data_IF_143267786028
#
_entry.id   IF_143267786028
#
_cell.length_a   1.000
_cell.length_b   1.000
_cell.length_c   1.000
_cell.angle_alpha   90.00
_cell.angle_beta   90.00
_cell.angle_gamma   90.00
#
_symmetry.space_group_name_H-M   'P 1'
#
loop_
_entity.id
_entity.type
_entity.pdbx_description
1 polymer ?
#
# COMPACT_ATOMS: atom_id res chain seq x y z
N UNK A 1 76.29 -52.26 23.89
CA UNK A 1 76.01 -53.06 24.53
C UNK A 1 75.25 -53.44 25.62
N UNK A 2 73.96 -53.88 25.70
CA UNK A 2 73.18 -53.33 27.02
C UNK A 2 72.61 -52.09 27.50
N UNK A 3 71.95 -51.84 27.65
CA UNK A 3 70.33 -52.02 28.56
C UNK A 3 69.54 -51.48 28.39
N UNK A 4 68.53 -52.33 28.79
CA UNK A 4 66.68 -51.60 28.09
C UNK A 4 65.93 -50.46 29.69
N UNK A 5 65.08 -49.52 28.87
CA UNK A 5 64.25 -48.93 29.07
C UNK A 5 63.95 -48.63 31.32
N UNK A 6 63.66 -47.16 31.01
CA UNK A 6 63.06 -46.93 32.25
C UNK A 6 61.64 -45.95 32.07
N UNK A 7 60.44 -46.27 32.33
CA UNK A 7 59.47 -45.62 32.72
C UNK A 7 58.48 -44.51 31.45
N UNK A 8 57.67 -44.53 31.99
CA UNK A 8 56.90 -43.05 31.30
C UNK A 8 55.38 -43.59 30.99
N UNK A 9 54.04 -43.54 32.05
CA UNK A 9 53.02 -43.76 31.22
C UNK A 9 53.11 -42.02 31.45
N UNK A 10 52.27 -41.74 30.26
CA UNK A 10 51.65 -40.57 29.64
C UNK A 10 49.99 -40.94 28.74
N UNK A 11 49.25 -39.73 29.64
CA UNK A 11 47.70 -40.03 30.04
C UNK A 11 47.41 -39.75 28.45
N UNK A 12 46.65 -40.32 28.17
CA UNK A 12 45.49 -40.27 26.81
C UNK A 12 44.57 -39.23 27.01
N UNK A 13 44.74 -37.83 26.63
CA UNK A 13 43.36 -36.70 26.28
C UNK A 13 43.02 -36.95 25.22
N UNK A 14 41.73 -37.64 25.66
CA UNK A 14 40.74 -38.01 24.89
C UNK A 14 40.13 -36.54 24.15
N UNK A 15 39.83 -36.23 23.03
CA UNK A 15 39.32 -35.03 22.41
C UNK A 15 38.03 -34.56 22.69
N UNK A 16 37.66 -34.15 23.03
CA UNK A 16 36.23 -32.78 23.18
C UNK A 16 36.20 -32.45 21.86
N UNK A 17 35.58 -33.18 20.54
CA UNK A 17 35.51 -32.16 18.99
C UNK A 17 34.25 -31.36 19.50
N UNK A 18 34.41 -29.98 19.21
CA UNK A 18 33.53 -28.58 19.39
C UNK A 18 32.85 -28.97 18.20
N UNK A 19 31.66 -29.26 18.35
CA UNK A 19 30.72 -28.83 16.90
C UNK A 19 30.37 -27.23 16.76
N UNK A 20 31.74 -26.91 16.47
CA UNK A 20 31.02 -25.14 16.21
C UNK A 20 30.34 -25.37 15.01
N UNK A 21 28.57 -25.98 14.58
CA UNK A 21 27.67 -25.15 14.03
C UNK A 21 28.37 -23.79 13.40
N UNK A 22 29.06 -23.85 12.15
CA UNK A 22 29.12 -22.62 11.17
C UNK A 22 28.05 -21.96 10.79
N UNK A 23 27.00 -21.64 11.11
CA UNK A 23 25.92 -20.58 10.70
C UNK A 23 26.68 -19.64 10.18
N UNK A 24 27.69 -19.49 9.28
CA UNK A 24 27.97 -18.59 8.51
C UNK A 24 26.65 -18.40 7.46
N UNK A 25 26.03 -17.45 7.58
CA UNK A 25 25.35 -16.77 6.75
C UNK A 25 26.04 -15.96 5.37
N UNK A 26 26.62 -16.94 4.75
CA UNK A 26 27.43 -16.24 3.65
C UNK A 26 26.03 -15.74 2.49
N UNK A 27 26.10 -14.26 3.09
CA UNK A 27 25.10 -13.55 2.64
C UNK A 27 25.33 -12.18 3.08
N UNK A 28 26.11 -10.78 2.14
CA UNK A 28 26.26 -10.08 2.82
C UNK A 28 24.64 -9.49 2.13
N UNK A 29 24.31 -9.09 3.28
CA UNK A 29 22.90 -8.42 2.75
C UNK A 29 23.56 -7.79 1.08
N UNK A 30 22.45 -7.85 -0.26
CA UNK A 30 22.95 -7.57 -1.38
C UNK A 30 23.43 -5.68 -1.38
N UNK A 31 24.28 -5.46 -1.88
CA UNK A 31 25.17 -4.53 -2.02
C UNK A 31 23.57 -3.37 -2.52
N UNK A 32 22.92 -2.70 -1.52
CA UNK A 32 22.32 -1.05 -2.16
C UNK A 32 22.76 -0.59 -3.30
N UNK A 33 23.06 -0.62 -4.72
CA UNK A 33 23.28 -0.07 -5.47
C UNK A 33 23.14 1.48 -5.19
N UNK A 34 24.50 2.26 -5.78
CA UNK A 34 23.96 3.80 -5.71
C UNK A 34 22.79 3.99 -6.92
N UNK A 35 21.79 4.41 -6.99
CA UNK A 35 20.83 4.35 -7.92
C UNK A 35 21.48 4.73 -9.29
N UNK A 36 22.55 5.35 -9.28
CA UNK A 36 23.57 6.03 -10.70
C UNK A 36 22.89 7.47 -10.53
N UNK A 37 24.08 8.23 -11.27
CA UNK A 37 23.37 9.74 -11.38
C UNK A 37 22.33 10.26 -12.10
N UNK A 38 21.84 8.93 -12.69
CA UNK A 38 20.78 9.35 -13.29
C UNK A 38 19.18 9.51 -12.52
N UNK A 39 18.90 10.81 -12.54
CA UNK A 39 17.58 11.18 -11.59
C UNK A 39 16.42 11.07 -12.25
N UNK A 40 16.40 9.87 -13.39
CA UNK A 40 15.52 9.79 -14.35
C UNK A 40 15.16 8.45 -13.34
N UNK A 41 13.82 8.19 -13.40
CA UNK A 41 13.10 7.15 -12.95
C UNK A 41 12.84 5.90 -14.06
N UNK A 42 13.30 4.65 -13.64
CA UNK A 42 13.80 3.74 -14.68
C UNK A 42 12.32 2.95 -14.62
N UNK A 43 11.84 2.50 -16.01
CA UNK A 43 10.68 1.51 -15.89
C UNK A 43 10.71 0.22 -14.72
N UNK A 44 9.77 0.15 -14.03
CA UNK A 44 9.50 -1.00 -13.10
C UNK A 44 9.11 -2.32 -13.84
N UNK A 45 9.43 -3.53 -13.94
CA UNK A 45 8.90 -4.80 -13.98
C UNK A 45 8.41 -5.79 -12.68
N UNK A 46 7.58 -6.24 -12.62
CA UNK A 46 7.22 -7.13 -11.63
C UNK A 46 7.36 -8.70 -12.39
N UNK A 47 8.78 -9.41 -11.43
CA UNK A 47 8.97 -10.53 -11.74
C UNK A 47 8.59 -11.84 -10.88
N UNK A 48 7.94 -13.03 -11.11
CA UNK A 48 7.45 -13.89 -10.25
C UNK A 48 7.96 -15.03 -10.49
N UNK A 49 7.97 -16.27 -9.46
CA UNK A 49 8.76 -17.24 -9.40
C UNK A 49 9.86 -17.57 -8.86
N UNK A 50 10.72 -17.67 -8.90
CA UNK A 50 12.08 -18.08 -8.10
C UNK A 50 13.40 -16.93 -7.54
N UNK A 51 12.75 -15.74 -8.28
CA UNK A 51 13.68 -14.64 -8.42
C UNK A 51 11.97 -13.59 -8.57
N UNK A 52 11.44 -13.49 -7.38
CA UNK A 52 10.03 -12.88 -7.43
C UNK A 52 10.45 -11.72 -6.95
N UNK A 53 10.33 -10.64 -7.36
CA UNK A 53 10.76 -9.37 -7.39
C UNK A 53 10.11 -8.22 -8.54
N UNK A 54 10.75 -7.07 -7.66
CA UNK A 54 10.73 -5.81 -8.54
C UNK A 54 12.28 -5.18 -9.07
N UNK A 55 11.78 -5.19 -10.46
CA UNK A 55 13.23 -4.86 -11.00
C UNK A 55 13.14 -3.66 -11.90
N UNK A 56 14.07 -2.97 -11.76
CA UNK A 56 13.97 -1.70 -13.11
C UNK A 56 15.05 -1.98 -14.32
N UNK A 57 14.55 -1.27 -15.17
CA UNK A 57 14.92 -2.02 -16.59
C UNK A 57 16.26 -1.68 -16.75
N UNK A 58 17.30 -1.18 -15.84
CA UNK A 58 18.87 -1.72 -15.43
C UNK A 58 19.03 -3.41 -14.93
N UNK A 59 17.38 -3.78 -14.85
CA UNK A 59 17.78 -4.65 -14.19
C UNK A 59 18.36 -5.20 -12.01
N UNK A 60 18.38 -4.35 -11.77
CA UNK A 60 18.57 -3.93 -10.25
C UNK A 60 17.34 -4.08 -9.69
N UNK A 61 17.00 -5.12 -8.50
CA UNK A 61 15.87 -5.44 -7.63
C UNK A 61 15.81 -3.69 -6.94
N UNK A 62 14.47 -3.31 -6.82
CA UNK A 62 13.96 -2.15 -6.94
C UNK A 62 12.79 -2.77 -5.42
N UNK A 63 13.56 -2.22 -4.48
CA UNK A 63 12.80 -2.24 -3.05
C UNK A 63 11.89 -0.45 -2.64
N UNK A 64 10.28 -1.01 -3.20
CA UNK A 64 9.43 0.83 -3.05
C UNK A 64 9.25 0.15 -1.40
N UNK A 65 9.65 1.69 -0.67
CA UNK A 65 8.93 1.79 0.29
C UNK A 65 8.64 3.55 0.37
N UNK A 66 6.96 3.52 1.39
CA UNK A 66 7.00 5.18 1.48
C UNK A 66 5.39 4.75 1.43
N UNK A 67 4.46 5.94 1.49
CA UNK A 67 3.19 5.94 2.10
C UNK A 67 1.97 6.40 1.18
N UNK A 68 0.74 6.41 1.78
CA UNK A 68 -0.25 6.63 1.19
C UNK A 68 -0.38 7.98 1.09
N UNK A 69 -0.88 8.70 -0.18
CA UNK A 69 -1.28 9.84 -0.32
C UNK A 69 -2.63 9.98 -0.60
N UNK A 70 -3.83 10.56 0.68
CA UNK A 70 -5.33 10.74 -0.01
C UNK A 70 -5.28 11.61 -0.30
N UNK A 71 -4.31 12.66 -0.53
CA UNK A 71 -4.99 14.52 -1.20
C UNK A 71 -6.21 14.29 -2.26
N UNK A 72 -5.87 13.11 -3.02
CA UNK A 72 -7.14 12.93 -4.53
C UNK A 72 -8.10 12.18 -4.42
N UNK A 73 -8.73 11.62 -2.79
CA UNK A 73 -9.48 10.69 -2.99
C UNK A 73 -10.40 11.94 -3.00
N UNK A 74 -12.27 10.97 -3.08
CA UNK A 74 -13.51 11.82 -2.97
C UNK A 74 -13.97 11.47 -1.92
N UNK A 75 -14.27 12.00 -0.42
CA UNK A 75 -14.52 11.19 0.67
C UNK A 75 -16.16 12.24 0.71
N UNK A 76 -16.70 11.49 1.91
CA UNK A 76 -18.29 12.01 2.15
C UNK A 76 -17.78 12.98 3.26
N UNK A 77 -18.32 13.95 3.21
CA UNK A 77 -18.20 15.38 3.87
C UNK A 77 -19.30 15.19 4.81
N UNK A 78 -19.75 15.29 5.87
CA UNK A 78 -20.64 15.31 7.07
C UNK A 78 -20.64 17.10 7.30
N UNK A 79 -19.69 17.38 7.04
CA UNK A 79 -19.98 19.09 7.21
C UNK A 79 -19.23 19.81 5.94
N UNK A 80 -19.80 19.95 5.28
CA UNK A 80 -19.50 20.87 4.16
C UNK A 80 -18.38 21.83 4.00
N UNK A 81 -18.23 22.74 5.32
CA UNK A 81 -17.45 23.89 6.06
C UNK A 81 -16.15 23.03 6.16
N UNK A 82 -15.46 21.93 6.13
CA UNK A 82 -14.23 21.49 6.66
C UNK A 82 -13.86 20.57 5.21
N UNK A 83 -13.07 20.51 4.92
CA UNK A 83 -12.00 19.87 4.09
C UNK A 83 -12.10 18.20 4.07
N UNK A 84 -12.38 17.67 3.44
CA UNK A 84 -12.14 15.69 4.04
C UNK A 84 -10.64 15.59 3.39
N UNK A 85 -9.83 16.40 2.60
CA UNK A 85 -8.62 15.64 2.43
C UNK A 85 -7.80 17.15 2.59
N UNK A 86 -6.47 17.36 2.96
CA UNK A 86 -5.56 18.15 3.00
C UNK A 86 -4.86 18.39 1.64
N UNK A 87 -4.75 19.64 0.83
CA UNK A 87 -3.98 20.17 -0.25
C UNK A 87 -2.91 19.29 -0.69
N UNK A 88 -2.70 18.93 -1.54
CA UNK A 88 -0.78 18.59 -2.11
C UNK A 88 -0.39 19.33 -2.72
N UNK A 89 0.61 19.63 -2.09
CA UNK A 89 1.54 20.83 -2.95
C UNK A 89 2.86 20.15 -2.79
N UNK A 90 3.95 21.19 -3.45
CA UNK A 90 5.31 20.80 -3.50
C UNK A 90 6.06 20.44 -2.03
N UNK A 91 5.86 20.95 -1.05
CA UNK A 91 6.49 20.61 0.39
C UNK A 91 6.09 19.04 1.02
N UNK A 92 4.93 18.48 0.30
CA UNK A 92 4.22 17.45 0.55
C UNK A 92 5.30 15.91 -0.07
N UNK A 93 6.15 16.16 -1.49
CA UNK A 93 6.72 15.49 -2.03
C UNK A 93 8.28 15.75 -1.86
N UNK A 94 8.49 17.34 -1.14
CA UNK A 94 9.79 17.20 -1.04
C UNK A 94 10.40 16.27 0.75
N UNK A 95 9.29 16.25 1.34
CA UNK A 95 9.38 15.92 2.82
C UNK A 95 9.10 14.63 2.74
N UNK A 96 7.95 13.76 1.44
CA UNK A 96 8.25 12.31 1.09
C UNK A 96 9.84 11.59 1.09
N UNK A 97 10.56 13.02 -0.06
CA UNK A 97 11.80 12.43 -0.37
C UNK A 97 12.49 12.45 0.60
N UNK A 98 13.14 13.17 1.57
CA UNK A 98 13.50 13.84 2.62
C UNK A 98 13.43 12.68 3.60
N UNK A 99 12.30 11.68 3.88
CA UNK A 99 12.30 10.78 4.66
C UNK A 99 12.68 9.62 3.95
N UNK A 100 13.45 9.43 2.60
CA UNK A 100 13.52 8.45 1.81
C UNK A 100 13.03 7.40 1.23
N UNK A 101 11.57 7.96 1.12
CA UNK A 101 10.60 7.54 0.27
C UNK A 101 11.15 7.20 -1.45
N UNK A 102 10.43 6.36 -1.97
CA UNK A 102 10.69 6.20 -3.49
C UNK A 102 9.41 5.59 -3.83
N UNK A 103 8.46 5.36 -3.46
CA UNK A 103 7.01 5.28 -3.78
C UNK A 103 5.75 6.10 -2.91
N UNK A 104 5.04 6.47 -3.56
CA UNK A 104 3.99 6.50 -2.68
C UNK A 104 2.47 5.75 -3.52
N UNK A 105 2.04 5.20 -2.61
CA UNK A 105 0.31 4.88 -3.19
C UNK A 105 -0.54 6.04 -3.44
N UNK A 106 -1.01 6.61 -4.21
CA UNK A 106 -2.06 7.40 -4.31
C UNK A 106 -2.94 7.44 -4.46
N UNK A 107 -3.63 7.58 -3.82
CA UNK A 107 -5.30 7.05 -3.59
C UNK A 107 -5.87 8.08 -4.62
N UNK A 108 -6.89 7.28 -5.64
CA UNK A 108 -7.59 7.91 -6.34
C UNK A 108 -9.18 7.30 -6.14
N UNK A 109 -10.37 7.47 -6.66
CA UNK A 109 -11.57 7.06 -6.47
C UNK A 109 -12.28 6.84 -7.82
N UNK A 110 -13.11 5.98 -7.88
CA UNK A 110 -13.88 6.00 -9.32
C UNK A 110 -15.24 7.10 -9.37
N UNK A 111 -15.27 7.68 -8.11
CA UNK A 111 -16.45 8.65 -8.40
C UNK A 111 -16.08 10.33 -8.53
N UNK A 112 -14.34 10.04 -8.46
CA UNK A 112 -13.86 11.17 -9.11
C UNK A 112 -13.28 10.77 -10.93
N UNK A 113 -12.84 10.09 -10.80
CA UNK A 113 -12.78 9.52 -12.12
C UNK A 113 -13.85 9.39 -13.24
N UNK A 114 -15.13 9.54 -12.70
CA UNK A 114 -16.08 9.06 -13.28
C UNK A 114 -16.87 9.09 -12.80
N UNK A 115 -17.43 10.93 -12.60
CA UNK A 115 -18.77 11.07 -11.69
C UNK A 115 -20.23 10.85 -12.47
N UNK A 116 -20.14 10.84 -13.58
CA UNK A 116 -21.14 10.46 -14.48
C UNK A 116 -21.18 9.44 -15.76
N UNK A 117 -21.74 8.49 -15.60
CA UNK A 117 -21.96 6.75 -16.19
C UNK A 117 -21.12 7.08 -17.80
N UNK A 118 -19.65 6.32 -18.23
CA UNK A 118 -19.56 6.95 -19.32
C UNK A 118 -18.84 8.13 -19.81
N UNK A 119 -18.72 9.11 -18.81
CA UNK A 119 -17.81 10.22 -18.87
C UNK A 119 -16.51 10.49 -17.93
N UNK A 120 -15.39 10.14 -18.22
CA UNK A 120 -14.76 10.37 -17.58
C UNK A 120 -14.21 11.90 -17.48
N UNK A 121 -13.83 12.38 -15.88
CA UNK A 121 -12.92 13.83 -15.85
C UNK A 121 -11.82 13.75 -16.28
N UNK A 122 -12.05 14.80 -17.75
CA UNK A 122 -10.34 15.32 -17.55
C UNK A 122 -9.51 16.55 -17.06
N UNK A 123 -10.79 16.85 -16.33
CA UNK A 123 -9.61 17.69 -15.22
C UNK A 123 -9.37 17.05 -13.84
N UNK A 124 -9.78 15.64 -13.64
CA UNK A 124 -9.07 15.00 -12.69
C UNK A 124 -8.48 14.26 -13.22
N UNK A 125 -8.57 13.76 -14.52
CA UNK A 125 -7.22 12.98 -14.87
C UNK A 125 -5.70 14.06 -15.15
N UNK A 126 -6.12 15.12 -14.88
CA UNK A 126 -4.95 16.05 -15.42
C UNK A 126 -4.77 16.22 -13.98
N UNK A 127 -5.22 17.10 -13.05
CA UNK A 127 -4.87 16.45 -11.66
C UNK A 127 -4.01 15.41 -11.45
N UNK A 128 -4.16 14.32 -11.67
CA UNK A 128 -3.79 12.84 -11.16
C UNK A 128 -2.43 12.82 -12.21
N UNK A 129 -2.14 13.31 -13.33
CA UNK A 129 -1.02 13.66 -13.61
C UNK A 129 0.16 14.55 -13.27
N UNK A 130 -0.51 15.43 -13.00
CA UNK A 130 -0.01 16.55 -12.29
C UNK A 130 1.22 15.98 -11.01
N UNK A 131 0.31 15.24 -10.06
CA UNK A 131 0.58 14.84 -9.03
C UNK A 131 1.43 13.63 -9.06
N UNK A 132 1.86 12.81 -10.77
CA UNK A 132 2.39 11.76 -10.54
C UNK A 132 3.53 12.48 -11.62
N UNK A 133 3.74 13.60 -12.13
CA UNK A 133 4.89 14.41 -12.63
C UNK A 133 5.32 14.93 -11.62
N UNK A 134 4.99 15.58 -10.40
CA UNK A 134 5.18 15.98 -9.73
C UNK A 134 6.33 14.85 -8.71
N UNK A 135 5.65 14.03 -8.51
CA UNK A 135 6.12 12.73 -7.22
C UNK A 135 7.43 12.27 -8.46
N UNK A 136 7.46 11.98 -9.62
CA UNK A 136 8.61 12.16 -10.24
C UNK A 136 9.96 12.28 -10.33
N UNK A 137 9.71 13.82 -10.29
CA UNK A 137 10.37 14.73 -10.19
C UNK A 137 11.26 14.51 -9.15
N UNK A 138 10.41 13.89 -8.31
CA UNK A 138 11.53 13.95 -6.76
C UNK A 138 12.11 12.18 -6.38
N UNK A 139 12.25 11.44 -7.80
CA UNK A 139 12.35 10.40 -7.61
C UNK A 139 11.82 9.58 -6.83
N UNK A 140 10.15 9.79 -6.49
CA UNK A 140 9.56 9.17 -6.16
C UNK A 140 8.48 8.18 -7.19
N UNK A 141 8.04 7.06 -7.18
CA UNK A 141 7.68 6.20 -8.03
C UNK A 141 6.14 6.45 -7.68
N UNK A 142 5.00 6.19 -8.19
CA UNK A 142 3.70 6.42 -8.24
C UNK A 142 2.91 5.37 -8.33
N UNK A 143 1.99 4.59 -7.66
CA UNK A 143 0.89 3.49 -7.41
C UNK A 143 -0.41 3.80 -7.46
N UNK A 144 -0.63 4.08 -8.70
CA UNK A 144 -2.33 4.85 -8.89
C UNK A 144 -3.29 3.44 -7.97
N UNK A 145 -3.80 3.94 -7.10
CA UNK A 145 -5.05 3.25 -6.44
C UNK A 145 -6.07 3.96 -6.17
N UNK A 146 -6.96 2.42 -7.10
CA UNK A 146 -8.62 2.74 -7.10
C UNK A 146 -9.26 2.60 -5.81
N UNK A 147 -9.25 3.54 -4.79
CA UNK A 147 -9.66 3.56 -3.48
C UNK A 147 -11.00 2.99 -3.45
N UNK A 148 -11.45 2.42 -2.29
CA UNK A 148 -12.96 2.66 -2.19
C UNK A 148 -12.48 1.99 -0.31
N UNK A 149 -13.60 3.03 0.61
CA UNK A 149 -14.03 2.42 1.80
C UNK A 149 -15.38 2.52 1.75
N UNK A 150 -15.92 1.13 2.36
CA UNK A 150 -17.44 1.01 2.67
C UNK A 150 -17.99 1.26 1.08
N UNK A 151 -17.70 0.78 -0.10
CA UNK A 151 -17.83 1.01 -1.29
C UNK A 151 -18.22 2.61 -1.50
N UNK A 152 -18.96 3.50 -1.21
CA UNK A 152 -19.14 5.03 -1.65
C UNK A 152 -19.20 5.77 -0.55
N UNK A 153 -19.30 6.87 -0.73
CA UNK A 153 -19.80 8.42 -0.28
C UNK A 153 -20.98 8.21 -0.24
N UNK A 154 -21.94 7.96 -1.28
CA UNK A 154 -23.30 7.99 -1.43
C UNK A 154 -24.08 6.62 -0.50
N UNK A 155 -23.62 5.77 0.61
CA UNK A 155 -24.23 4.96 1.24
C UNK A 155 -24.05 5.37 2.72
N UNK A 156 -24.87 5.90 3.14
CA UNK A 156 -24.75 6.43 4.34
C UNK A 156 -26.61 6.62 5.34
N UNK A 157 -26.45 6.88 6.11
CA UNK A 157 -27.92 6.61 6.96
C UNK A 157 -28.40 8.22 6.88
N UNK A 158 -29.49 8.38 6.57
CA UNK A 158 -30.06 9.66 6.90
C UNK A 158 -30.33 9.92 8.49
N UNK A 159 -30.15 11.55 8.63
CA UNK A 159 -30.00 11.45 9.90
C UNK A 159 -31.53 11.52 11.27
N UNK A 160 -32.28 11.09 10.01
CA UNK A 160 -33.56 11.50 10.93
C UNK A 160 -34.31 9.54 10.67
N UNK A 161 -33.36 8.90 10.11
CA UNK A 161 -33.54 7.60 10.56
C UNK A 161 -33.38 7.06 11.62
N UNK A 162 -34.16 6.45 12.23
CA UNK A 162 -34.05 5.42 13.30
C UNK A 162 -33.64 3.87 13.08
N UNK A 163 -32.06 3.70 13.77
CA UNK A 163 -31.47 2.64 12.90
C UNK A 163 -32.25 1.59 14.23
N UNK A 164 -32.57 0.30 13.99
CA UNK A 164 -32.67 -0.89 14.64
C UNK A 164 -31.80 -1.06 16.04
N UNK A 165 -32.89 -1.87 16.95
CA UNK A 165 -31.65 -1.94 18.28
C UNK A 165 -30.26 -3.30 17.76
N UNK A 166 -29.40 -2.92 18.37
CA UNK A 166 -28.64 -3.38 17.91
C UNK A 166 -27.37 -3.09 16.54
N UNK A 167 -28.46 -1.58 15.94
CA UNK A 167 -27.49 -1.00 14.67
C UNK A 167 -27.14 0.21 15.08
N UNK A 168 -26.35 0.85 14.72
CA UNK A 168 -25.89 1.88 14.19
C UNK A 168 -25.33 2.81 13.38
N UNK A 169 -26.07 4.28 12.96
CA UNK A 169 -26.06 4.84 11.88
C UNK A 169 -24.05 4.81 11.10
N UNK A 170 -24.82 4.83 9.59
CA UNK A 170 -23.45 4.53 8.79
C UNK A 170 -22.85 5.85 7.98
N UNK A 171 -21.47 6.55 8.73
CA UNK A 171 -21.57 7.81 6.92
C UNK A 171 -21.25 6.61 6.02
N UNK A 172 -20.83 8.20 4.69
CA UNK A 172 -20.75 7.71 3.87
C UNK A 172 -19.26 7.90 4.08
N UNK A 173 -18.69 6.96 3.19
CA UNK A 173 -16.89 6.47 2.79
C UNK A 173 -16.68 7.25 1.52
N UNK A 174 -15.65 6.42 0.89
CA UNK A 174 -15.50 6.99 -0.76
C UNK A 174 -15.67 5.59 -1.58
N UNK A 175 -15.17 5.82 -3.03
CA UNK A 175 -15.36 4.84 -3.84
C UNK A 175 -16.00 5.06 -5.08
N UNK A 176 -16.81 4.44 -5.50
CA UNK A 176 -17.95 4.15 -6.39
C UNK A 176 -18.95 5.45 -6.28
N UNK A 177 -18.87 5.86 -7.55
CA UNK A 177 -20.08 7.03 -8.23
C UNK A 177 -21.56 6.34 -7.49
N UNK A 178 -22.28 8.02 -7.49
CA UNK A 178 -23.99 7.44 -7.49
C UNK A 178 -24.79 6.62 -8.10
N UNK A 179 -24.16 6.34 -9.70
CA UNK A 179 -24.35 5.69 -10.71
C UNK A 179 -24.52 4.42 -10.85
N UNK A 180 -23.53 3.81 -10.15
CA UNK A 180 -22.88 2.80 -9.51
C UNK A 180 -23.22 2.22 -8.47
N UNK A 181 -23.69 2.97 -7.93
CA UNK A 181 -23.82 2.35 -6.20
C UNK A 181 -25.70 1.70 -5.95
N UNK A 182 -25.90 0.28 -6.20
CA UNK A 182 -26.69 -0.10 -6.48
C UNK A 182 -27.53 -1.07 -5.48
N UNK A 183 -28.05 -0.22 -4.08
CA UNK A 183 -28.16 -1.31 -2.55
C UNK A 183 -29.50 -2.12 -2.89
N UNK A 184 -30.12 -1.85 -3.56
CA UNK A 184 -31.70 -2.46 -3.88
C UNK A 184 -32.72 -2.92 -2.41
N UNK A 185 -32.60 -1.09 -2.16
CA UNK A 185 -33.21 -0.37 -1.31
C UNK A 185 -33.05 -1.55 0.26
N UNK A 186 -31.70 -2.20 0.46
CA UNK A 186 -31.33 -2.54 2.12
C UNK A 186 -30.71 -1.47 2.90
N UNK A 187 -31.18 -1.45 4.24
CA UNK A 187 -31.19 -0.79 5.18
C UNK A 187 -29.22 -0.15 5.28
N UNK A 188 -29.07 0.68 5.76
CA UNK A 188 -27.49 1.52 5.67
C UNK A 188 -27.36 1.46 7.12
N UNK A 189 -28.23 0.97 8.30
CA UNK A 189 -27.94 1.01 9.48
C UNK A 189 -26.24 0.13 9.67
N UNK A 190 -25.88 0.01 10.22
CA UNK A 190 -24.61 -0.87 10.36
C UNK A 190 -24.77 -1.75 11.62
N UNK A 191 -24.55 -2.74 11.92
CA UNK A 191 -24.35 -4.11 13.41
C UNK A 191 -23.06 -3.49 13.75
N UNK A 192 -21.89 -3.06 13.05
CA UNK A 192 -20.59 -2.43 13.60
C UNK A 192 -19.44 -2.81 12.01
N UNK A 193 -18.75 -2.14 12.40
CA UNK A 193 -17.58 -1.89 11.44
C UNK A 193 -18.69 -1.32 9.97
N UNK A 194 -17.87 -1.17 8.95
CA UNK A 194 -18.34 -0.28 7.79
C UNK A 194 -18.56 -1.22 6.97
N UNK A 195 -17.95 -2.16 6.56
CA UNK A 195 -17.96 -2.88 5.35
C UNK A 195 -19.49 -4.17 5.88
N UNK A 196 -20.10 -3.53 6.99
CA UNK A 196 -21.46 -4.74 7.42
C UNK A 196 -22.83 -4.22 7.30
N UNK A 197 -22.79 -3.12 6.46
CA UNK A 197 -24.00 -2.74 6.72
C UNK A 197 -24.95 -3.81 5.18
N UNK A 198 -26.48 -3.81 5.56
CA UNK A 198 -26.77 -4.65 4.45
C UNK A 198 -26.68 -3.70 2.87
N UNK A 199 -26.59 -2.55 3.14
CA UNK A 199 -26.33 -1.52 1.77
C UNK A 199 -25.61 -1.33 1.34
N UNK A 200 -24.26 -1.70 1.63
CA UNK A 200 -22.80 -1.74 1.60
C UNK A 200 -22.63 -3.06 0.61
N UNK A 201 -23.02 -4.26 1.51
CA UNK A 201 -22.40 -6.08 1.01
C UNK A 201 -23.82 -5.97 -0.30
N UNK A 202 -25.40 -5.19 -0.68
CA UNK A 202 -25.87 -5.50 -1.81
C UNK A 202 -25.04 -4.61 -2.86
N UNK A 203 -24.40 -3.66 -2.31
CA UNK A 203 -23.62 -2.48 -3.52
C UNK A 203 -22.54 -3.82 -4.33
N UNK A 204 -21.59 -4.27 -3.01
CA UNK A 204 -20.94 -5.27 -3.51
C UNK A 204 -21.40 -6.57 -4.27
N UNK A 205 -22.25 -7.18 -3.98
CA UNK A 205 -23.01 -8.14 -4.64
C UNK A 205 -23.71 -7.67 -6.41
N UNK A 206 -23.95 -6.54 -6.43
CA UNK A 206 -24.53 -5.81 -7.26
C UNK A 206 -23.36 -5.90 -8.38
N UNK A 207 -21.98 -5.47 -7.59
CA UNK A 207 -21.06 -5.09 -9.06
C UNK A 207 -20.38 -6.35 -9.53
N UNK A 208 -20.59 -7.48 -8.70
CA UNK A 208 -19.55 -8.74 -9.47
C UNK A 208 -20.63 -9.13 -10.00
N UNK A 209 -22.25 -9.20 -10.18
CA UNK A 209 -23.18 -10.21 -10.86
C UNK A 209 -22.93 -9.56 -12.60
#
# INVERSE_FOLDING_TARGET
MRTRLAMGALAVLSAIALLSTACVASGAPPAVGNPGDSSELLWLKAVRGQQAGIYDSAGRQVLLRGTNFNHLGDYFSTDPSLPTVATLDETDWADAAAQGMNVVRLVTTWSAWEPVRDQIDLNYLARVRAAVAAANAHGIYVVIDMHQDAWSKFVFTPAEETCPAGTSHQIGWDGAPAWATMTDGYPTCTPGGRENSPAVRAAWENFYK
#
